data_IF_051344544444
#
_entry.id   IF_051344544444
#
_cell.length_a   1.000
_cell.length_b   1.000
_cell.length_c   1.000
_cell.angle_alpha   90.00
_cell.angle_beta   90.00
_cell.angle_gamma   90.00
#
_symmetry.space_group_name_H-M   'P 1'
#
loop_
_entity.id
_entity.type
_entity.pdbx_description
1 polymer ?
#
# COMPACT_ATOMS: atom_id res chain seq x y z
N UNK A 1 37.29 -41.90 41.38
CA UNK A 1 36.59 -40.99 41.88
C UNK A 1 34.97 -41.78 41.60
N UNK A 2 34.40 -41.76 43.02
CA UNK A 2 32.73 -42.29 42.62
C UNK A 2 32.29 -41.62 43.33
N UNK A 3 31.45 -40.28 42.80
CA UNK A 3 30.12 -39.44 43.63
C UNK A 3 29.36 -40.10 44.11
N UNK A 4 28.85 -39.81 45.35
CA UNK A 4 27.78 -40.53 45.65
C UNK A 4 26.41 -40.04 45.51
N UNK A 5 25.46 -40.85 44.88
CA UNK A 5 23.87 -40.30 44.23
C UNK A 5 23.46 -39.20 44.95
N UNK A 6 23.60 -38.73 46.63
CA UNK A 6 23.41 -37.14 47.16
C UNK A 6 24.00 -36.50 46.94
N UNK A 7 25.54 -36.75 46.55
CA UNK A 7 26.18 -35.43 45.66
C UNK A 7 25.68 -35.08 44.35
N UNK A 8 25.37 -36.21 43.74
CA UNK A 8 24.74 -36.00 42.27
C UNK A 8 23.25 -35.01 42.55
N UNK A 9 22.50 -35.81 43.34
CA UNK A 9 20.72 -35.14 43.43
C UNK A 9 21.32 -33.56 44.09
N UNK A 10 21.75 -33.75 45.04
CA UNK A 10 22.19 -32.32 45.82
C UNK A 10 22.93 -30.97 44.27
N UNK A 11 23.68 -31.55 43.65
CA UNK A 11 24.29 -30.50 42.58
C UNK A 11 23.33 -30.40 41.69
N UNK A 12 22.17 -31.66 41.39
CA UNK A 12 21.09 -31.45 40.32
C UNK A 12 20.14 -30.23 40.78
N UNK A 13 19.91 -30.36 42.48
CA UNK A 13 18.84 -29.67 42.76
C UNK A 13 19.43 -28.47 42.45
N UNK A 14 21.06 -28.07 42.71
CA UNK A 14 21.00 -26.43 43.15
C UNK A 14 21.10 -26.19 41.40
N UNK A 15 21.16 -27.11 40.39
CA UNK A 15 21.61 -26.37 39.27
C UNK A 15 20.09 -25.98 38.36
N UNK A 16 19.09 -26.94 39.29
CA UNK A 16 17.41 -26.95 38.69
C UNK A 16 17.03 -25.39 39.50
N UNK A 17 17.58 -24.48 40.46
CA UNK A 17 17.51 -23.66 41.13
C UNK A 17 17.90 -22.28 40.06
N UNK A 18 18.91 -22.27 39.42
CA UNK A 18 19.23 -21.47 38.70
C UNK A 18 18.63 -21.46 37.38
N UNK A 19 17.72 -22.05 37.45
CA UNK A 19 16.94 -22.10 35.81
C UNK A 19 16.33 -20.52 35.64
N UNK A 20 17.31 -19.84 35.08
CA UNK A 20 16.65 -18.63 35.04
C UNK A 20 15.18 -18.29 34.86
N UNK A 21 14.50 -17.56 35.52
CA UNK A 21 13.56 -17.06 35.15
C UNK A 21 13.07 -16.71 33.88
N UNK A 22 12.89 -16.29 32.91
CA UNK A 22 13.27 -15.97 32.14
C UNK A 22 11.79 -14.82 31.70
N UNK A 23 11.81 -13.93 32.24
CA UNK A 23 10.97 -12.87 31.65
C UNK A 23 10.31 -12.08 30.44
N UNK A 24 9.08 -12.50 30.51
CA UNK A 24 8.04 -12.20 29.29
C UNK A 24 7.70 -10.87 29.52
N UNK A 25 8.13 -9.81 28.47
CA UNK A 25 7.25 -8.60 28.64
C UNK A 25 7.81 -7.88 27.27
N UNK A 26 7.03 -6.82 27.61
CA UNK A 26 7.91 -5.87 25.83
C UNK A 26 9.66 -5.87 25.76
N UNK A 27 10.24 -6.14 24.84
CA UNK A 27 11.33 -5.64 25.05
C UNK A 27 11.88 -4.34 23.90
N UNK A 28 11.33 -3.75 23.24
CA UNK A 28 11.32 -2.39 22.27
C UNK A 28 11.09 -0.93 23.65
N UNK A 29 12.17 -0.69 23.74
CA UNK A 29 12.44 0.40 24.49
C UNK A 29 11.37 1.74 23.56
N UNK A 30 10.90 1.67 22.75
CA UNK A 30 10.27 2.05 21.81
C UNK A 30 8.57 2.37 21.86
N UNK A 31 8.25 1.06 22.57
CA UNK A 31 6.70 0.62 23.50
C UNK A 31 6.28 1.57 24.45
N UNK A 32 5.33 1.80 24.65
CA UNK A 32 4.57 2.26 25.48
C UNK A 32 4.25 1.04 26.73
N UNK A 33 4.47 0.34 26.89
CA UNK A 33 4.34 -1.12 27.84
C UNK A 33 5.86 -1.81 27.95
N UNK A 34 7.13 -1.08 27.33
CA UNK A 34 8.37 -1.56 27.62
C UNK A 34 8.28 -2.05 29.21
N UNK A 35 9.40 -3.35 29.02
CA UNK A 35 9.68 -4.23 30.36
C UNK A 35 11.07 -4.00 30.64
N UNK A 36 11.57 -3.02 30.92
CA UNK A 36 12.85 -2.98 31.34
C UNK A 36 13.39 -4.74 31.89
N UNK A 37 12.95 -4.97 32.85
CA UNK A 37 13.14 -6.41 32.99
C UNK A 37 12.74 -7.31 32.33
N UNK A 38 12.51 -7.71 31.12
CA UNK A 38 12.02 -8.52 30.34
C UNK A 38 13.11 -9.20 29.28
N UNK A 39 13.34 -10.48 29.40
CA UNK A 39 14.29 -10.85 28.55
C UNK A 39 14.09 -11.65 27.55
N UNK A 40 13.16 -11.52 26.92
CA UNK A 40 11.77 -12.39 25.78
C UNK A 40 11.15 -11.26 25.25
N UNK A 41 10.62 -11.31 24.28
CA UNK A 41 9.71 -10.37 23.99
C UNK A 41 8.21 -11.51 24.03
N UNK A 42 7.56 -10.66 24.39
CA UNK A 42 6.46 -11.52 24.77
C UNK A 42 5.10 -11.44 23.21
N UNK A 43 5.58 -10.30 22.17
CA UNK A 43 5.00 -10.05 21.61
C UNK A 43 3.95 -8.72 21.72
N UNK A 44 3.46 -8.10 22.91
CA UNK A 44 2.47 -7.44 23.37
C UNK A 44 3.04 -6.50 23.11
N UNK A 45 3.86 -5.80 22.66
CA UNK A 45 4.93 -4.17 22.50
C UNK A 45 3.52 -3.34 22.08
N UNK A 46 2.96 -2.22 22.56
CA UNK A 46 2.10 -1.06 22.08
C UNK A 46 3.03 0.11 21.79
N UNK A 47 2.61 0.36 20.63
CA UNK A 47 2.98 1.55 20.16
C UNK A 47 2.30 2.87 20.13
N UNK A 48 2.17 3.75 20.98
CA UNK A 48 1.98 5.18 20.69
C UNK A 48 1.71 5.31 19.26
N UNK A 49 0.96 5.79 19.01
CA UNK A 49 1.29 5.90 16.98
C UNK A 49 0.18 7.60 17.28
N UNK A 50 1.56 8.34 16.97
CA UNK A 50 1.03 9.97 17.55
C UNK A 50 1.07 10.49 15.43
N UNK A 51 0.05 10.69 15.35
CA UNK A 51 -0.10 11.67 13.74
C UNK A 51 0.01 12.80 14.22
N UNK A 52 0.70 13.70 13.51
CA UNK A 52 1.21 14.69 13.85
C UNK A 52 -0.19 15.79 12.99
N UNK A 53 -0.52 16.81 13.55
CA UNK A 53 -1.51 17.62 13.15
C UNK A 53 -1.26 17.86 11.46
N UNK A 54 0.29 18.14 11.32
CA UNK A 54 0.31 18.65 9.87
C UNK A 54 1.72 18.21 9.40
N UNK A 55 1.25 17.51 7.74
CA UNK A 55 2.63 17.07 7.61
C UNK A 55 3.38 17.83 6.58
N UNK A 56 4.44 17.96 6.50
CA UNK A 56 5.37 18.87 5.97
C UNK A 56 6.48 18.09 5.07
N UNK A 57 6.48 18.50 4.13
CA UNK A 57 7.02 17.59 3.15
C UNK A 57 8.27 18.56 2.09
N UNK A 58 9.38 18.89 2.58
CA UNK A 58 10.58 20.03 2.26
C UNK A 58 11.58 19.45 2.69
N UNK A 59 12.35 19.70 1.32
CA UNK A 59 13.81 19.40 1.18
C UNK A 59 14.43 19.95 2.01
N UNK A 60 16.07 19.93 2.21
CA UNK A 60 16.69 20.57 3.39
C UNK A 60 17.32 22.00 3.32
N UNK A 61 16.00 22.67 2.34
CA UNK A 61 16.56 23.95 1.85
C UNK A 61 14.94 24.38 2.26
N UNK A 62 13.77 23.74 2.48
CA UNK A 62 12.78 24.47 2.98
C UNK A 62 11.63 24.36 1.31
N UNK A 63 12.27 24.18 0.49
CA UNK A 63 11.44 23.67 -1.09
C UNK A 63 10.47 22.73 -0.80
N UNK A 64 9.22 22.66 -1.25
CA UNK A 64 8.10 21.47 -1.53
C UNK A 64 8.73 20.62 -2.43
N UNK A 65 8.77 19.28 -1.98
CA UNK A 65 9.32 18.02 -2.63
C UNK A 65 8.16 17.25 -3.75
N UNK A 66 7.11 18.02 -3.41
CA UNK A 66 6.03 17.48 -3.31
C UNK A 66 4.92 18.39 -4.64
N UNK A 67 5.08 17.21 -6.07
CA UNK A 67 4.95 18.31 -6.98
C UNK A 67 3.21 18.54 -7.29
N UNK A 68 2.66 19.36 -6.78
CA UNK A 68 1.00 19.47 -6.44
C UNK A 68 0.45 19.06 -8.41
N UNK A 69 0.73 20.20 -9.16
CA UNK A 69 0.60 20.27 -10.55
C UNK A 69 0.46 18.84 -11.11
N UNK A 70 1.41 17.74 -10.38
CA UNK A 70 1.94 16.64 -11.12
C UNK A 70 0.65 15.16 -10.63
N UNK A 71 0.10 15.65 -9.40
CA UNK A 71 -0.60 14.97 -8.64
C UNK A 71 -2.11 15.26 -8.97
N UNK A 72 -2.33 17.00 -9.74
CA UNK A 72 -3.50 17.17 -10.17
C UNK A 72 -4.39 16.28 -11.38
N UNK A 73 -2.63 16.22 -12.17
CA UNK A 73 -2.90 15.69 -13.71
C UNK A 73 -3.03 14.55 -13.60
N UNK A 74 -2.72 13.71 -12.54
CA UNK A 74 -2.90 12.28 -12.40
C UNK A 74 -5.06 12.33 -11.87
N UNK A 75 -5.21 13.14 -11.04
CA UNK A 75 -6.26 12.77 -10.61
C UNK A 75 -7.18 13.20 -11.51
N UNK A 76 -7.07 14.19 -12.29
CA UNK A 76 -7.77 14.65 -13.73
C UNK A 76 -7.35 13.29 -14.68
N UNK A 77 -7.25 12.77 -15.03
CA UNK A 77 -6.57 11.54 -15.77
C UNK A 77 -7.38 10.48 -15.06
N UNK A 78 -7.53 10.42 -13.95
CA UNK A 78 -7.79 9.22 -13.32
C UNK A 78 -9.66 9.12 -13.23
N UNK A 79 -9.94 10.73 -13.20
CA UNK A 79 -11.82 11.11 -12.97
C UNK A 79 -12.26 11.35 -14.44
N UNK A 80 -11.26 11.17 -15.93
CA UNK A 80 -12.13 11.16 -16.71
C UNK A 80 -11.69 9.80 -17.31
N UNK A 81 -11.05 8.93 -16.82
CA UNK A 81 -11.22 7.26 -17.15
C UNK A 81 -12.32 6.95 -16.37
N UNK A 82 -12.39 7.59 -15.29
CA UNK A 82 -13.49 6.74 -14.59
C UNK A 82 -14.94 7.42 -14.73
N UNK A 83 -14.90 8.23 -15.82
CA UNK A 83 -16.07 8.80 -16.65
C UNK A 83 -16.65 8.12 -17.89
N UNK A 84 -15.36 8.26 -18.28
CA UNK A 84 -15.56 6.32 -19.70
C UNK A 84 -16.18 5.18 -19.08
N UNK A 85 -15.34 5.21 -18.12
CA UNK A 85 -15.86 3.88 -17.22
C UNK A 85 -17.19 3.44 -16.99
N UNK A 86 -18.12 4.94 -16.33
CA UNK A 86 -19.89 5.18 -16.33
C UNK A 86 -20.35 5.09 -17.24
N UNK A 87 -19.50 5.24 -18.71
CA UNK A 87 -20.60 5.65 -19.60
C UNK A 87 -21.45 3.79 -20.42
N UNK A 88 -20.59 3.14 -19.58
CA UNK A 88 -20.79 1.54 -20.08
C UNK A 88 -22.40 1.35 -19.41
N UNK A 89 -22.83 2.00 -18.34
CA UNK A 89 -23.92 2.25 -17.38
C UNK A 89 -25.34 2.46 -18.41
N UNK A 90 -25.10 3.35 -19.46
CA UNK A 90 -25.55 3.77 -19.97
C UNK A 90 -26.13 2.36 -21.62
N UNK A 91 -27.18 2.06 -21.47
CA UNK A 91 -27.51 0.95 -21.93
C UNK A 91 -26.93 0.90 -23.48
N UNK A 92 -26.38 -0.43 -24.05
CA UNK A 92 -25.83 -0.34 -25.59
C UNK A 92 -25.20 0.85 -25.89
N UNK A 93 -23.86 0.94 -24.66
CA UNK A 93 -22.35 1.95 -24.55
C UNK A 93 -21.23 0.92 -24.31
N UNK A 94 -20.61 0.50 -25.45
CA UNK A 94 -19.55 -0.27 -25.50
C UNK A 94 -18.19 0.73 -25.10
N UNK A 95 -17.85 0.51 -24.55
CA UNK A 95 -15.87 0.70 -24.07
C UNK A 95 -15.11 0.16 -25.06
N UNK A 96 -14.34 0.63 -25.12
CA UNK A 96 -13.44 0.54 -26.19
C UNK A 96 -11.67 0.25 -25.28
N UNK A 97 -11.10 -0.92 -25.16
CA UNK A 97 -10.07 -1.45 -23.99
C UNK A 97 -9.34 -0.84 -24.66
N UNK A 98 -8.50 -0.48 -26.29
CA UNK A 98 -7.52 0.44 -26.36
C UNK A 98 -7.54 1.74 -25.83
N UNK A 99 -9.27 2.39 -25.67
CA UNK A 99 -9.24 3.65 -25.15
C UNK A 99 -8.51 3.42 -23.71
N UNK A 100 -9.36 2.64 -23.08
CA UNK A 100 -8.77 2.33 -21.56
C UNK A 100 -7.23 1.94 -21.38
N UNK A 101 -6.72 1.31 -21.72
CA UNK A 101 -5.05 1.12 -22.28
C UNK A 101 -4.33 2.41 -22.47
N UNK A 102 -5.08 2.81 -23.37
CA UNK A 102 -4.32 4.30 -23.98
C UNK A 102 -4.02 5.66 -22.61
N UNK A 103 -5.42 5.58 -21.97
CA UNK A 103 -5.53 6.73 -20.77
C UNK A 103 -5.02 5.70 -19.25
N UNK A 104 -4.75 4.82 -19.10
CA UNK A 104 -4.01 4.10 -18.08
C UNK A 104 -2.76 4.36 -18.15
N UNK A 105 -2.24 3.70 -19.36
CA UNK A 105 -0.74 4.34 -20.06
C UNK A 105 -0.31 5.52 -20.13
N UNK A 106 -1.36 6.36 -20.61
CA UNK A 106 -1.35 7.90 -20.73
C UNK A 106 -0.08 7.79 -22.26
N UNK A 107 -0.67 6.80 -23.31
CA UNK A 107 -0.20 6.63 -24.56
C UNK A 107 -0.95 6.69 -25.58
N UNK A 108 -0.92 7.73 -26.49
CA UNK A 108 -2.10 8.26 -27.59
C UNK A 108 -3.17 8.88 -27.00
N UNK A 109 -3.22 8.86 -26.32
CA UNK A 109 -4.72 9.77 -25.67
C UNK A 109 -4.55 10.97 -25.22
N UNK A 110 -5.64 12.23 -25.75
CA UNK A 110 -5.83 13.12 -25.27
C UNK A 110 -6.68 13.67 -24.32
N UNK A 111 -5.60 14.43 -23.29
CA UNK A 111 -6.62 14.52 -22.16
C UNK A 111 -7.26 16.08 -21.97
N UNK A 112 -8.76 16.16 -21.42
CA UNK A 112 -9.43 17.10 -21.62
C UNK A 112 -8.71 18.13 -20.52
N UNK A 113 -8.52 19.14 -20.92
CA UNK A 113 -7.51 20.49 -20.37
C UNK A 113 -7.99 21.78 -19.30
N UNK A 114 -9.51 21.40 -19.30
CA UNK A 114 -10.71 22.19 -18.97
C UNK A 114 -10.15 23.34 -17.47
N UNK A 115 -9.41 22.32 -16.78
CA UNK A 115 -8.51 22.67 -15.47
C UNK A 115 -7.26 23.96 -15.76
N UNK A 116 -6.75 24.20 -16.98
CA UNK A 116 -5.44 24.26 -17.11
C UNK A 116 -4.18 23.85 -16.52
N UNK A 117 -3.86 22.08 -16.55
CA UNK A 117 -2.88 21.77 -15.84
C UNK A 117 -2.22 21.65 -16.53
N UNK A 118 -1.60 21.96 -17.88
CA UNK A 118 -0.85 21.55 -19.00
C UNK A 118 -1.29 19.96 -18.83
N UNK A 119 -2.40 19.56 -19.39
CA UNK A 119 -2.35 18.05 -19.53
C UNK A 119 -1.42 18.09 -21.42
N UNK A 120 -1.63 18.71 -22.09
CA UNK A 120 -0.95 17.99 -23.12
C UNK A 120 0.54 18.46 -23.18
N UNK A 121 0.97 17.19 -23.36
CA UNK A 121 2.24 17.01 -23.25
C UNK A 121 2.72 16.21 -22.20
N UNK A 122 1.60 16.17 -20.98
CA UNK A 122 1.87 15.97 -19.39
C UNK A 122 2.83 14.21 -19.69
N UNK A 123 4.13 13.74 -18.76
CA UNK A 123 4.30 12.82 -18.63
C UNK A 123 3.91 12.29 -17.86
N UNK A 124 2.67 12.40 -17.03
CA UNK A 124 2.30 11.68 -15.72
C UNK A 124 1.75 10.21 -16.68
N UNK A 125 1.46 9.06 -15.47
CA UNK A 125 0.74 8.08 -15.94
C UNK A 125 -0.07 7.49 -14.51
N UNK A 126 -1.20 7.03 -14.77
CA UNK A 126 -1.70 6.30 -13.67
C UNK A 126 -0.84 4.63 -13.37
N UNK A 127 -0.60 4.35 -14.96
CA UNK A 127 0.27 2.73 -14.72
C UNK A 127 1.14 2.74 -13.26
N UNK A 128 1.90 3.81 -13.80
CA UNK A 128 3.10 4.08 -12.38
C UNK A 128 3.14 4.06 -11.40
N UNK A 129 1.73 4.67 -11.04
CA UNK A 129 1.46 4.95 -9.51
C UNK A 129 0.31 3.43 -8.87
N UNK A 130 0.11 2.49 -9.93
CA UNK A 130 -0.19 1.33 -9.89
C UNK A 130 0.52 0.69 -9.03
N UNK A 131 0.37 -0.07 -7.68
CA UNK A 131 1.48 -0.39 -6.55
C UNK A 131 2.97 -0.31 -7.19
N UNK A 132 3.05 1.31 -7.55
CA UNK A 132 4.57 1.39 -8.09
C UNK A 132 4.97 1.10 -9.37
N UNK A 133 4.29 0.80 -10.34
CA UNK A 133 4.10 0.04 -11.46
C UNK A 133 4.59 -1.34 -11.62
N UNK A 134 4.26 -2.22 -10.64
CA UNK A 134 4.91 -3.33 -10.52
C UNK A 134 4.40 -4.23 -11.89
N UNK A 135 5.43 -4.79 -12.75
CA UNK A 135 4.18 -5.75 -13.93
C UNK A 135 3.17 -6.62 -13.28
N UNK A 136 3.24 -7.49 -12.20
CA UNK A 136 1.67 -8.26 -12.17
C UNK A 136 0.84 -7.18 -11.90
N UNK A 137 0.69 -6.67 -11.05
CA UNK A 137 -0.28 -5.69 -10.75
C UNK A 137 -0.91 -4.85 -11.97
N UNK A 138 0.27 -4.05 -12.65
CA UNK A 138 -0.21 -3.54 -14.06
C UNK A 138 -1.06 -4.15 -15.00
N UNK A 139 -0.27 -5.24 -15.18
CA UNK A 139 -1.27 -6.67 -16.39
C UNK A 139 -2.13 -7.01 -15.76
N UNK A 140 -2.39 -7.14 -14.49
CA UNK A 140 -4.00 -7.68 -13.79
C UNK A 140 -5.00 -6.22 -14.04
N UNK A 141 -4.01 -5.08 -13.86
CA UNK A 141 -5.23 -4.21 -13.98
C UNK A 141 -5.71 -4.01 -15.63
N UNK A 142 -5.07 -3.82 -16.74
CA UNK A 142 -4.70 -3.85 -17.72
C UNK A 142 -5.99 -5.18 -18.17
N UNK A 143 -5.51 -6.17 -17.91
CA UNK A 143 -6.68 -7.03 -17.90
C UNK A 143 -8.15 -7.09 -17.23
N UNK A 144 -8.27 -6.45 -16.59
CA UNK A 144 -10.09 -5.50 -16.05
C UNK A 144 -10.04 -4.62 -17.36
N UNK A 145 -9.04 -4.12 -17.41
CA UNK A 145 -9.79 -2.90 -18.68
C UNK A 145 -10.19 -3.88 -19.50
N UNK A 146 -9.64 -4.81 -20.57
CA UNK A 146 -10.11 -5.79 -21.56
C UNK A 146 -11.37 -6.43 -20.99
N UNK A 147 -11.36 -6.71 -20.00
CA UNK A 147 -12.49 -7.54 -19.71
C UNK A 147 -14.04 -6.16 -19.27
N UNK A 148 -13.50 -5.38 -18.78
CA UNK A 148 -14.54 -4.71 -18.61
C UNK A 148 -14.97 -3.94 -20.80
N UNK A 149 -14.02 -3.93 -21.09
CA UNK A 149 -14.80 -3.85 -22.30
C UNK A 149 -15.66 -4.64 -23.07
N UNK A 150 -15.19 -5.50 -22.77
CA UNK A 150 -15.94 -7.02 -23.84
C UNK A 150 -17.25 -7.23 -22.67
N UNK A 151 -17.50 -7.14 -21.60
CA UNK A 151 -18.53 -7.34 -20.14
C UNK A 151 -19.91 -5.83 -21.00
N UNK A 152 -18.88 -4.61 -21.14
CA UNK A 152 -19.95 -3.57 -21.47
C UNK A 152 -20.53 -3.63 -22.77
N UNK A 153 -20.15 -4.67 -23.72
CA UNK A 153 -20.54 -5.04 -25.25
C UNK A 153 -21.99 -5.28 -25.08
N UNK A 154 -22.12 -6.54 -24.18
CA UNK A 154 -23.22 -6.94 -24.02
C UNK A 154 -24.46 -6.39 -23.13
N UNK A 155 -24.36 -5.16 -22.90
CA UNK A 155 -25.31 -4.08 -22.16
C UNK A 155 -26.41 -4.21 -22.88
N UNK A 156 -27.06 -4.08 -22.67
CA UNK A 156 -28.89 -4.35 -23.01
C UNK A 156 -30.08 -3.74 -22.04
N UNK A 157 -30.87 -2.63 -22.86
CA UNK A 157 -31.45 -2.22 -22.22
C UNK A 157 -32.51 -3.04 -21.23
N UNK A 158 -33.15 -3.16 -19.88
CA UNK A 158 -34.20 -3.66 -19.12
C UNK A 158 -33.67 -5.70 -19.12
N UNK A 159 -32.45 -5.85 -19.18
CA UNK A 159 -32.28 -6.64 -18.69
C UNK A 159 -30.84 -6.34 -17.34
N UNK A 160 -31.39 -7.14 -15.98
CA UNK A 160 -31.01 -6.96 -14.62
C UNK A 160 -30.16 -8.22 -14.53
#
# INVERSE_FOLDING_TARGET
MKYSTLQIILAISTVTLLASCTREGCTDPAATNYAENADTDDGTCEYDVYAPATYVFTDASGNSTVSYTGQRQRLNMLSEMTTYLKSANTPGTALNANTLLAMYANDGYTWDDTEGLDMTGSSKQLKNKTVGGELFYTDMFEGYMNGIAEASAMTVEGQT
#
